data_IF_947991163737
#
_entry.id   IF_947991163737
#
_cell.length_a   1.000
_cell.length_b   1.000
_cell.length_c   1.000
_cell.angle_alpha   90.00
_cell.angle_beta   90.00
_cell.angle_gamma   90.00
#
_symmetry.space_group_name_H-M   'P 1'
#
loop_
_entity.id
_entity.type
_entity.pdbx_description
1 polymer ?
#
# COMPACT_ATOMS: atom_id res chain seq x y z
N UNK A 1 13.52 23.25 -8.73
CA UNK A 1 13.76 23.26 -6.95
C UNK A 1 15.15 23.70 -7.11
N UNK A 2 15.65 24.62 -5.63
CA UNK A 2 16.74 24.25 -5.32
C UNK A 2 17.36 23.40 -4.25
N UNK A 3 18.61 23.20 -4.48
CA UNK A 3 19.42 22.11 -3.35
C UNK A 3 18.67 22.39 -1.82
N UNK A 4 18.99 23.22 -1.56
CA UNK A 4 18.19 24.24 0.04
C UNK A 4 16.50 23.52 0.04
N UNK A 5 15.82 24.28 -0.60
CA UNK A 5 14.82 23.48 -0.94
C UNK A 5 14.59 22.24 -0.67
N UNK A 6 14.84 21.07 -1.37
CA UNK A 6 15.22 19.38 -1.09
C UNK A 6 15.37 19.11 -0.44
N UNK A 7 16.51 19.96 0.61
CA UNK A 7 16.64 19.42 1.47
C UNK A 7 16.32 19.20 2.92
N UNK A 8 15.57 20.28 2.72
CA UNK A 8 14.41 20.95 3.75
C UNK A 8 13.18 19.94 3.79
N UNK A 9 12.66 19.89 2.19
CA UNK A 9 11.33 19.09 1.67
C UNK A 9 11.69 17.51 2.59
N UNK A 10 12.90 17.33 2.62
CA UNK A 10 13.42 16.08 3.09
C UNK A 10 13.43 15.83 4.68
N UNK A 11 13.61 16.83 4.99
CA UNK A 11 13.77 16.94 6.51
C UNK A 11 12.34 16.42 6.76
N UNK A 12 11.45 17.54 6.47
CA UNK A 12 9.93 17.92 7.03
C UNK A 12 9.29 16.49 6.52
N UNK A 13 9.08 15.65 5.21
CA UNK A 13 9.30 14.58 5.03
C UNK A 13 9.48 13.30 6.14
N UNK A 14 10.68 13.58 6.63
CA UNK A 14 11.34 12.32 7.42
C UNK A 14 10.07 12.79 8.72
N UNK A 15 9.97 14.04 9.17
CA UNK A 15 9.23 14.57 10.09
C UNK A 15 8.17 13.81 10.46
N UNK A 16 7.55 13.71 9.49
CA UNK A 16 6.05 13.21 9.48
C UNK A 16 6.21 12.10 9.05
N UNK A 17 6.97 11.37 8.62
CA UNK A 17 6.89 9.56 8.91
C UNK A 17 7.48 9.37 10.49
N UNK A 18 7.78 10.42 10.71
CA UNK A 18 8.31 9.36 12.43
C UNK A 18 6.96 10.07 13.34
N UNK A 19 6.47 11.26 13.31
CA UNK A 19 5.22 11.80 13.87
C UNK A 19 4.24 10.68 13.93
N UNK A 20 4.19 9.79 12.31
CA UNK A 20 3.20 9.20 12.06
C UNK A 20 3.31 7.72 12.29
N UNK A 21 4.90 7.71 13.55
CA UNK A 21 5.27 6.09 13.76
C UNK A 21 5.04 5.07 12.10
N UNK A 22 5.56 5.79 11.53
CA UNK A 22 6.02 5.14 9.71
C UNK A 22 7.38 4.79 9.67
N UNK A 23 7.78 4.92 10.61
CA UNK A 23 9.85 4.97 10.96
C UNK A 23 10.08 4.90 12.35
N UNK A 24 11.14 3.82 12.82
CA UNK A 24 11.06 3.65 13.95
C UNK A 24 12.82 3.77 14.13
N UNK A 25 13.43 4.52 15.86
CA UNK A 25 14.67 4.71 15.43
C UNK A 25 15.35 5.01 14.10
N UNK A 26 16.19 4.53 13.15
CA UNK A 26 16.83 5.23 12.66
C UNK A 26 16.39 3.99 11.14
N UNK A 27 15.45 3.54 10.80
CA UNK A 27 15.09 2.54 9.69
C UNK A 27 14.11 4.27 8.54
N UNK A 28 14.23 3.45 7.37
CA UNK A 28 13.69 4.30 6.58
C UNK A 28 14.38 4.90 5.56
N UNK A 29 13.65 5.65 4.97
CA UNK A 29 14.91 5.97 3.73
C UNK A 29 13.92 7.24 2.71
N UNK A 30 14.82 8.19 2.38
CA UNK A 30 13.93 9.03 1.65
C UNK A 30 15.14 9.80 0.57
N UNK A 31 15.11 9.77 -0.54
CA UNK A 31 15.52 10.13 -1.61
C UNK A 31 14.80 11.20 -3.14
N UNK A 32 15.96 12.29 -3.48
CA UNK A 32 15.18 12.67 -4.80
C UNK A 32 16.16 13.06 -5.91
N UNK A 33 16.28 12.41 -7.06
CA UNK A 33 17.16 12.62 -8.06
C UNK A 33 17.50 14.55 -8.53
N UNK A 34 18.27 15.15 -8.28
CA UNK A 34 18.65 16.02 -8.48
C UNK A 34 19.84 16.34 -9.90
N UNK A 35 20.11 15.53 -10.20
CA UNK A 35 20.99 15.40 -12.10
C UNK A 35 20.69 14.11 -12.83
N UNK A 36 20.99 14.03 -13.53
CA UNK A 36 20.72 12.43 -14.29
C UNK A 36 21.37 11.73 -13.60
N UNK A 37 23.12 11.69 -13.53
CA UNK A 37 24.15 11.05 -12.30
C UNK A 37 23.86 11.11 -10.92
N UNK A 38 22.94 11.82 -10.64
CA UNK A 38 23.23 12.66 -8.69
C UNK A 38 21.65 12.21 -8.43
N UNK A 39 21.96 11.73 -7.02
CA UNK A 39 20.59 11.20 -5.91
C UNK A 39 21.16 12.04 -4.74
N UNK A 40 20.39 13.00 -4.40
CA UNK A 40 20.18 13.40 -2.72
C UNK A 40 19.57 13.00 -1.78
N UNK A 41 19.95 12.35 -0.59
CA UNK A 41 19.23 11.34 0.24
C UNK A 41 19.81 11.53 1.66
N UNK A 42 18.55 10.93 2.19
CA UNK A 42 18.81 10.33 3.73
C UNK A 42 20.41 9.84 4.22
N UNK A 43 21.01 10.22 5.18
CA UNK A 43 21.92 9.34 5.76
C UNK A 43 21.84 8.29 6.40
N UNK A 44 22.89 7.54 6.51
CA UNK A 44 22.47 6.29 7.51
C UNK A 44 22.20 6.58 8.85
N UNK A 45 21.88 5.72 9.81
CA UNK A 45 21.84 5.76 11.13
C UNK A 45 21.39 7.37 12.06
N UNK A 46 20.54 7.38 11.66
CA UNK A 46 19.82 9.32 11.55
C UNK A 46 18.79 8.58 11.75
N UNK A 47 17.83 8.73 13.08
CA UNK A 47 16.75 9.11 12.42
C UNK A 47 15.86 10.00 11.90
N UNK A 48 15.01 9.79 11.07
CA UNK A 48 14.07 10.76 10.10
C UNK A 48 13.05 11.93 10.82
N UNK A 49 12.85 11.45 12.54
CA UNK A 49 12.56 12.72 13.52
C UNK A 49 13.58 13.96 13.60
N UNK A 50 14.60 13.53 13.59
CA UNK A 50 15.91 14.48 13.92
C UNK A 50 16.99 14.74 12.67
N UNK A 51 16.98 14.71 11.47
CA UNK A 51 17.42 15.11 10.29
C UNK A 51 17.11 16.47 10.75
N UNK A 52 18.87 17.19 9.89
CA UNK A 52 18.78 18.81 9.35
C UNK A 52 19.11 18.69 7.90
N UNK A 53 18.77 19.88 7.34
CA UNK A 53 19.35 19.67 5.89
C UNK A 53 20.41 19.44 5.67
N UNK A 54 21.63 19.99 6.87
CA UNK A 54 23.20 19.41 6.35
C UNK A 54 23.62 18.11 6.37
N UNK A 55 23.11 17.31 6.95
CA UNK A 55 23.02 15.90 7.25
C UNK A 55 22.85 15.44 5.82
N UNK A 56 22.07 15.86 4.83
CA UNK A 56 21.55 15.23 3.22
C UNK A 56 22.84 14.50 2.82
N UNK A 57 23.38 13.37 2.04
CA UNK A 57 24.13 13.26 1.15
C UNK A 57 23.77 12.90 -0.25
N UNK A 58 24.70 13.18 -0.99
CA UNK A 58 24.69 12.73 -2.50
C UNK A 58 25.71 11.88 -2.99
N UNK A 59 24.70 10.87 -3.53
CA UNK A 59 25.53 10.27 -3.97
C UNK A 59 25.18 9.76 -6.08
N UNK A 60 26.33 9.04 -6.50
CA UNK A 60 25.90 8.66 -7.78
C UNK A 60 25.13 7.53 -7.65
N UNK A 61 25.05 7.31 -9.42
CA UNK A 61 23.92 6.04 -9.85
C UNK A 61 24.79 4.92 -9.31
N UNK A 62 25.52 4.60 -8.52
CA UNK A 62 26.08 3.78 -8.41
C UNK A 62 25.94 3.19 -6.74
N UNK A 63 25.31 4.15 -6.22
CA UNK A 63 25.39 4.51 -4.51
C UNK A 63 26.41 5.07 -4.00
N UNK A 64 27.74 5.25 -4.36
CA UNK A 64 29.31 5.73 -3.86
C UNK A 64 28.48 7.29 -3.26
N UNK A 65 29.04 7.14 -2.50
CA UNK A 65 28.87 8.56 -1.61
C UNK A 65 30.00 9.83 -2.84
N UNK A 66 29.46 10.87 -3.16
CA UNK A 66 30.12 11.97 -3.72
C UNK A 66 29.78 13.06 -3.20
N UNK A 67 29.18 13.31 -2.28
CA UNK A 67 29.37 14.30 -1.06
C UNK A 67 28.31 14.73 0.12
N UNK A 68 29.02 15.24 1.22
CA UNK A 68 27.57 15.14 2.52
C UNK A 68 28.78 15.49 3.61
N UNK A 69 28.34 15.67 4.36
CA UNK A 69 29.35 16.47 5.85
C UNK A 69 29.93 15.14 6.61
N UNK A 70 31.12 15.12 6.87
CA UNK A 70 31.91 14.58 7.44
C UNK A 70 31.11 13.24 8.34
N UNK A 71 31.73 12.64 8.04
CA UNK A 71 31.26 11.26 8.79
C UNK A 71 29.86 11.10 8.56
N UNK A 72 29.21 11.21 7.47
CA UNK A 72 27.74 10.90 6.74
C UNK A 72 27.71 9.82 5.85
N UNK A 73 27.41 8.96 5.46
CA UNK A 73 27.09 7.93 4.94
C UNK A 73 26.05 7.86 3.95
N UNK A 74 25.43 7.67 2.99
CA UNK A 74 24.19 7.25 2.24
C UNK A 74 23.63 5.55 3.28
N UNK A 75 22.19 5.92 3.01
CA UNK A 75 21.78 4.96 3.76
C UNK A 75 22.30 3.44 2.84
N UNK A 76 22.00 2.29 3.75
CA UNK A 76 22.79 1.01 3.32
C UNK A 76 21.71 0.57 2.06
N UNK A 77 20.65 1.27 1.83
CA UNK A 77 19.34 0.84 0.70
C UNK A 77 19.61 1.37 -0.07
N UNK A 78 20.27 2.63 -0.66
CA UNK A 78 20.11 3.05 -1.77
C UNK A 78 19.76 2.23 -3.11
N UNK A 79 20.61 1.26 -3.00
CA UNK A 79 20.50 0.76 -4.36
C UNK A 79 18.75 0.09 -4.78
N UNK A 80 18.35 0.28 -4.12
CA UNK A 80 16.77 0.13 -4.13
C UNK A 80 16.20 1.19 -4.60
N UNK A 81 16.57 2.09 -4.21
CA UNK A 81 16.44 3.18 -4.95
C UNK A 81 16.43 3.39 -6.12
N UNK A 82 17.72 3.18 -6.51
CA UNK A 82 18.36 3.48 -7.73
C UNK A 82 18.17 2.69 -9.11
N UNK A 83 17.27 1.63 -8.50
CA UNK A 83 16.46 0.71 -9.31
C UNK A 83 15.25 1.52 -9.88
N UNK A 84 14.68 1.80 -8.90
CA UNK A 84 13.62 2.86 -9.73
C UNK A 84 13.97 3.99 -10.79
N UNK A 85 14.67 4.60 -10.04
CA UNK A 85 15.52 5.62 -10.70
C UNK A 85 16.00 5.32 -12.02
N UNK A 86 16.59 4.20 -12.38
CA UNK A 86 17.08 3.44 -13.68
C UNK A 86 16.21 3.08 -14.58
N UNK A 87 15.14 2.42 -14.16
CA UNK A 87 14.42 1.74 -14.59
C UNK A 87 13.14 3.09 -15.28
N UNK A 88 12.82 4.23 -14.43
CA UNK A 88 11.29 5.33 -14.65
C UNK A 88 12.13 6.37 -14.82
N UNK A 89 12.03 7.02 -15.90
CA UNK A 89 12.97 8.88 -16.20
C UNK A 89 11.99 9.44 -15.09
N UNK A 90 10.58 9.20 -15.04
CA UNK A 90 9.71 10.00 -14.45
C UNK A 90 9.45 10.23 -13.17
N UNK A 91 10.00 9.08 -12.32
CA UNK A 91 10.48 8.87 -11.02
C UNK A 91 11.18 9.44 -10.53
N UNK A 92 11.12 10.85 -9.96
CA UNK A 92 12.29 11.82 -8.79
C UNK A 92 12.29 11.34 -7.67
N UNK A 93 11.76 11.64 -6.94
CA UNK A 93 11.53 11.23 -5.63
C UNK A 93 11.27 9.42 -5.25
N UNK A 94 11.90 9.12 -4.55
CA UNK A 94 11.90 7.73 -3.48
C UNK A 94 11.83 7.99 -1.91
N UNK A 95 10.51 7.37 -1.44
CA UNK A 95 10.57 6.82 0.18
C UNK A 95 10.04 5.68 0.00
N UNK A 96 11.11 4.81 1.25
CA UNK A 96 11.02 4.31 1.97
C UNK A 96 10.45 4.08 2.95
N UNK A 97 9.62 3.05 3.74
CA UNK A 97 9.06 3.45 5.20
C UNK A 97 8.82 1.72 5.77
N UNK A 98 8.38 1.75 6.88
CA UNK A 98 7.99 0.68 8.00
C UNK A 98 6.44 1.19 8.32
N UNK A 99 5.26 1.44 7.42
CA UNK A 99 3.90 1.46 8.04
C UNK A 99 3.67 0.31 8.79
N UNK A 100 3.07 0.25 9.82
CA UNK A 100 2.69 -0.94 10.62
C UNK A 100 1.76 -1.52 10.45
N UNK A 101 0.70 -0.93 9.54
CA UNK A 101 -0.61 -1.73 9.32
C UNK A 101 -0.20 -2.60 7.12
N UNK A 102 0.66 -1.38 7.30
CA UNK A 102 0.86 -1.78 5.35
C UNK A 102 2.13 -2.97 6.02
N UNK A 103 2.87 -3.19 6.63
CA UNK A 103 4.31 -4.04 7.12
C UNK A 103 3.36 -4.88 7.85
N UNK A 104 2.29 -4.87 8.53
CA UNK A 104 1.46 -6.26 8.64
C UNK A 104 0.99 -6.91 7.51
N UNK A 105 0.61 -6.56 6.54
CA UNK A 105 0.12 -7.45 4.95
C UNK A 105 1.38 -7.88 4.75
N UNK A 106 2.56 -6.74 5.09
CA UNK A 106 3.56 -7.62 3.91
C UNK A 106 4.24 -8.73 4.60
N UNK A 107 3.92 -8.67 6.10
CA UNK A 107 4.51 -9.84 6.74
C UNK A 107 3.64 -11.29 6.71
N UNK A 108 2.62 -10.84 6.43
CA UNK A 108 1.38 -11.98 6.23
C UNK A 108 1.49 -12.43 4.58
N UNK A 109 2.17 -11.95 3.79
CA UNK A 109 2.29 -11.92 2.74
C UNK A 109 0.96 -11.94 1.46
N UNK A 110 0.20 -10.96 1.84
CA UNK A 110 -1.15 -10.80 1.48
C UNK A 110 -1.06 -9.04 0.48
N UNK A 111 -1.23 -9.17 -0.61
CA UNK A 111 -0.73 -8.06 -1.44
C UNK A 111 -1.63 -6.93 -1.20
N UNK A 112 -1.80 -5.60 -1.43
CA UNK A 112 -3.27 -4.34 -1.68
C UNK A 112 -2.76 -4.82 -2.75
N UNK A 113 -3.61 -5.50 -3.91
CA UNK A 113 -3.83 -5.60 -5.02
C UNK A 113 -5.96 -5.51 -5.80
N UNK A 114 -6.26 -4.99 -4.29
CA UNK A 114 -7.91 -5.94 -4.30
C UNK A 114 -8.40 -4.05 -4.78
N UNK A 115 -9.57 -4.52 -5.65
CA UNK A 115 -10.31 -3.02 -6.05
C UNK A 115 -11.12 -2.70 -5.06
N UNK A 116 -10.80 -2.34 -3.72
CA UNK A 116 -11.63 -2.35 -2.42
C UNK A 116 -11.72 -0.55 -2.28
N UNK A 117 -11.04 0.09 -2.72
CA UNK A 117 -11.18 1.87 -2.66
C UNK A 117 -11.38 2.56 -4.21
N UNK A 118 -11.77 3.17 -4.95
CA UNK A 118 -12.15 4.22 -6.23
C UNK A 118 -10.93 5.23 -5.81
N UNK A 119 -10.08 5.61 -4.65
CA UNK A 119 -9.06 6.57 -4.69
C UNK A 119 -8.00 5.96 -4.75
N UNK A 120 -8.05 4.57 -4.01
CA UNK A 120 -6.86 3.90 -4.16
C UNK A 120 -6.53 3.60 -5.65
N UNK A 121 -7.43 2.73 -6.44
CA UNK A 121 -7.93 1.85 -7.76
C UNK A 121 -6.93 3.81 -8.73
N UNK A 122 -7.53 4.70 -8.37
CA UNK A 122 -7.09 6.01 -9.19
C UNK A 122 -5.86 6.36 -9.11
N UNK A 123 -5.26 6.25 -8.06
CA UNK A 123 -4.24 6.89 -7.84
C UNK A 123 -2.92 5.69 -7.96
N UNK A 124 -2.98 4.85 -7.27
CA UNK A 124 -1.53 4.06 -6.96
C UNK A 124 -1.88 2.62 -7.96
N UNK A 125 -3.61 2.26 -8.10
CA UNK A 125 -3.77 1.26 -8.91
C UNK A 125 -3.56 -0.18 -7.97
N UNK A 126 -2.72 -0.53 -8.18
CA UNK A 126 -2.16 -1.61 -7.24
C UNK A 126 -0.97 -1.85 -6.62
N UNK A 127 -1.10 -2.33 -5.22
CA UNK A 127 0.30 -2.00 -4.85
C UNK A 127 1.06 -3.62 -4.15
N UNK A 128 1.56 -4.28 -4.98
CA UNK A 128 1.82 -5.78 -5.15
C UNK A 128 3.14 -5.80 -3.90
N UNK A 129 2.94 -7.34 -3.39
CA UNK A 129 4.42 -7.59 -2.71
C UNK A 129 5.67 -8.07 -3.16
N UNK A 130 6.70 -7.38 -3.19
CA UNK A 130 8.09 -8.28 -3.80
C UNK A 130 8.52 -9.23 -2.50
N UNK A 131 9.24 -9.89 -3.10
CA UNK A 131 9.72 -11.31 -2.41
C UNK A 131 10.52 -10.74 -1.77
N UNK A 132 10.79 -11.80 -0.50
CA UNK A 132 11.60 -11.69 0.67
C UNK A 132 13.20 -11.34 0.04
N UNK A 133 14.12 -10.43 0.45
CA UNK A 133 15.18 -9.95 0.04
C UNK A 133 15.96 -9.38 1.24
N UNK A 134 17.16 -9.91 1.77
CA UNK A 134 17.80 -9.21 2.73
C UNK A 134 18.57 -7.81 2.79
N UNK A 135 18.11 -7.35 3.89
CA UNK A 135 18.01 -5.55 3.74
C UNK A 135 19.28 -5.59 3.03
N UNK A 136 20.05 -4.36 2.70
CA UNK A 136 21.25 -3.89 2.25
C UNK A 136 21.95 -4.73 1.50
N UNK A 137 21.70 -6.09 0.84
CA UNK A 137 22.33 -6.89 -0.39
C UNK A 137 21.99 -6.65 -1.78
N UNK A 138 22.23 -6.85 -2.63
CA UNK A 138 22.09 -6.76 -3.82
C UNK A 138 20.52 -7.92 -4.08
N UNK A 139 20.26 -8.49 -3.11
CA UNK A 139 18.77 -9.03 -3.19
C UNK A 139 17.30 -8.15 -3.61
N UNK A 140 17.71 -7.12 -2.42
CA UNK A 140 16.53 -6.42 -2.18
C UNK A 140 16.59 -5.78 -3.72
N UNK A 141 17.68 -4.25 -4.32
CA UNK A 141 17.21 -4.14 -6.00
C UNK A 141 16.56 -5.43 -6.16
N UNK A 142 17.14 -6.80 -6.90
CA UNK A 142 16.49 -7.34 -7.67
C UNK A 142 15.41 -8.07 -7.46
N UNK A 143 14.66 -8.00 -6.24
CA UNK A 143 13.29 -8.17 -5.83
C UNK A 143 12.13 -7.15 -6.07
N UNK A 144 12.84 -6.03 -6.07
CA UNK A 144 12.28 -4.52 -6.54
C UNK A 144 12.15 -4.30 -8.05
N UNK A 145 12.53 -4.67 -8.93
CA UNK A 145 13.18 -4.74 -9.75
C UNK A 145 11.80 -5.00 -11.15
N UNK A 146 11.15 -6.12 -11.15
CA UNK A 146 10.46 -6.75 -11.67
C UNK A 146 8.92 -5.65 -11.81
N UNK A 147 9.12 -5.15 -10.42
CA UNK A 147 7.36 -4.45 -10.18
C UNK A 147 7.56 -2.97 -10.75
N UNK A 148 8.60 -2.11 -10.51
CA UNK A 148 9.17 -0.70 -10.10
C UNK A 148 8.66 0.16 -11.84
N UNK A 149 8.87 -0.66 -12.71
CA UNK A 149 7.92 -0.65 -14.44
C UNK A 149 6.54 -0.19 -14.18
N UNK A 150 5.72 -0.63 -13.56
CA UNK A 150 4.37 -0.98 -13.88
C UNK A 150 4.24 -0.40 -12.41
N UNK A 151 4.04 -0.20 -11.00
CA UNK A 151 4.25 -0.22 -9.66
C UNK A 151 4.17 1.10 -9.21
N UNK A 152 3.75 2.37 -8.56
CA UNK A 152 4.19 3.21 -8.11
C UNK A 152 4.10 3.24 -6.22
N UNK A 153 3.75 2.11 -6.09
CA UNK A 153 3.51 1.69 -4.72
C UNK A 153 3.88 -0.21 -4.08
N UNK A 154 4.86 -0.38 -3.34
CA UNK A 154 4.95 -1.83 -3.60
C UNK A 154 5.50 -2.10 -1.82
N UNK A 155 4.56 -3.34 -1.54
CA UNK A 155 4.81 -4.43 0.07
C UNK A 155 6.25 -4.61 -0.24
N UNK A 156 7.35 -4.93 0.64
CA UNK A 156 8.03 -5.65 0.87
C UNK A 156 8.33 -6.58 1.84
N UNK A 157 7.80 -7.71 1.49
CA UNK A 157 7.97 -8.91 2.39
C UNK A 157 8.54 -9.11 3.57
N UNK A 158 8.37 -9.15 4.69
CA UNK A 158 8.86 -9.42 5.84
C UNK A 158 9.42 -7.82 6.22
N UNK A 159 9.70 -6.64 5.90
CA UNK A 159 10.39 -5.65 5.65
C UNK A 159 9.48 -4.29 5.68
N UNK A 160 8.62 -3.68 4.73
CA UNK A 160 8.21 -2.71 4.89
C UNK A 160 7.41 -2.26 3.44
N UNK A 161 7.14 -0.57 3.12
CA UNK A 161 6.90 -0.36 2.05
C UNK A 161 7.68 0.61 1.01
N UNK A 162 7.74 0.66 0.05
CA UNK A 162 8.37 1.60 -0.73
C UNK A 162 7.51 2.38 -1.68
N UNK A 163 7.54 3.68 -2.15
CA UNK A 163 6.65 4.83 -2.94
C UNK A 163 7.79 5.26 -3.75
N UNK A 164 6.90 5.62 -4.82
CA UNK A 164 7.65 6.43 -6.13
C UNK A 164 6.58 7.34 -6.44
N UNK A 165 7.47 8.69 -6.72
CA UNK A 165 6.42 9.61 -7.08
C UNK A 165 7.63 10.46 -7.96
N UNK A 166 6.69 11.61 -8.30
CA UNK A 166 7.32 12.78 -9.45
C UNK A 166 8.27 13.83 -9.20
N UNK A 167 7.79 14.14 -7.27
CA UNK A 167 8.60 14.67 -6.28
C UNK A 167 8.23 14.23 -5.15
N UNK A 168 9.07 14.61 -4.28
CA UNK A 168 9.11 14.44 -2.63
C UNK A 168 7.90 14.10 -2.42
N UNK A 169 7.23 14.78 -2.22
CA UNK A 169 5.69 15.25 -1.42
C UNK A 169 4.68 13.97 -2.12
N UNK A 170 4.24 13.77 -3.48
CA UNK A 170 4.20 12.76 -4.38
C UNK A 170 4.47 11.21 -3.63
N UNK A 171 5.92 11.22 -3.76
CA UNK A 171 6.23 10.02 -3.19
C UNK A 171 5.59 9.56 -1.57
N UNK A 172 6.01 11.04 -1.09
CA UNK A 172 5.02 10.95 0.82
C UNK A 172 3.74 10.26 0.51
N UNK A 173 2.93 11.36 0.11
CA UNK A 173 1.81 10.95 0.18
C UNK A 173 1.27 10.11 -0.29
N UNK A 174 1.43 9.25 -1.38
CA UNK A 174 1.61 7.11 -1.85
C UNK A 174 1.62 6.31 -0.62
N UNK A 175 2.74 6.64 0.26
CA UNK A 175 3.51 6.38 1.11
C UNK A 175 2.37 6.32 1.96
N UNK A 176 1.22 7.71 2.56
CA UNK A 176 0.50 7.70 2.85
C UNK A 176 -0.80 6.94 3.07
N UNK A 177 -0.91 6.97 1.11
CA UNK A 177 -2.03 6.31 0.92
C UNK A 177 -2.16 4.45 1.02
N UNK A 178 -0.68 3.94 1.17
CA UNK A 178 -0.47 2.65 1.09
C UNK A 178 -1.03 2.17 2.32
N UNK A 179 -0.61 2.76 3.71
CA UNK A 179 -0.66 3.06 5.12
C UNK A 179 -2.57 3.06 5.17
N UNK A 180 -2.73 4.22 4.70
CA UNK A 180 -4.37 4.30 4.85
C UNK A 180 -5.39 3.08 3.88
N UNK A 181 -5.00 2.73 3.39
CA UNK A 181 -5.59 1.43 2.16
C UNK A 181 -5.32 0.23 2.91
N UNK A 182 -4.28 -0.10 3.54
CA UNK A 182 -4.05 -1.03 4.68
C UNK A 182 -4.55 -1.03 6.03
N UNK A 183 -4.94 0.12 6.28
CA UNK A 183 -6.23 0.32 7.77
C UNK A 183 -7.32 0.01 7.22
N UNK A 184 -7.63 0.76 6.30
CA UNK A 184 -9.69 0.53 5.66
C UNK A 184 -9.57 -1.22 5.45
N UNK A 185 -8.69 -1.85 4.45
CA UNK A 185 -8.70 -3.43 4.29
C UNK A 185 -8.86 -4.16 5.51
N UNK A 186 -8.01 -3.83 6.58
CA UNK A 186 -7.60 -4.33 7.76
C UNK A 186 -9.20 -4.11 8.29
N UNK A 187 -9.50 -2.74 8.87
CA UNK A 187 -11.38 -3.28 9.26
C UNK A 187 -11.90 -3.92 8.72
N UNK A 188 -12.03 -3.71 7.55
CA UNK A 188 -13.14 -4.56 6.49
C UNK A 188 -13.11 -5.95 6.61
N UNK A 189 -12.13 -6.13 6.21
CA UNK A 189 -11.86 -7.86 6.69
C UNK A 189 -12.15 -8.52 8.28
N UNK A 190 -11.67 -7.49 9.31
CA UNK A 190 -12.23 -7.56 10.31
C UNK A 190 -13.79 -7.55 11.01
N UNK A 191 -14.36 -6.87 10.08
CA UNK A 191 -15.77 -7.01 9.76
C UNK A 191 -16.38 -7.77 9.26
N UNK A 192 -15.65 -8.74 8.64
CA UNK A 192 -15.68 -10.45 7.83
C UNK A 192 -15.90 -9.95 6.11
N UNK A 193 -15.49 -8.75 6.10
CA UNK A 193 -15.72 -8.98 4.42
C UNK A 193 -14.78 -7.75 3.50
N UNK A 194 -14.21 -7.81 2.56
CA UNK A 194 -13.75 -6.76 1.47
C UNK A 194 -15.03 -6.57 0.36
N UNK A 195 -15.72 -5.27 0.20
CA UNK A 195 -16.61 -5.39 -0.39
C UNK A 195 -16.03 -4.33 -1.92
N UNK A 196 -15.68 -5.60 -3.11
CA UNK A 196 -15.31 -5.35 -4.17
C UNK A 196 -15.22 -3.92 -5.66
N UNK A 197 -14.85 -3.13 -5.57
CA UNK A 197 -15.56 -2.60 -7.26
C UNK A 197 -14.96 -3.68 -8.24
N UNK A 198 -16.53 -4.19 -8.77
CA UNK A 198 -16.61 -4.38 -10.27
C UNK A 198 -15.35 -3.89 -11.23
N UNK A 199 -14.73 -4.93 -12.41
CA UNK A 199 -14.04 -4.64 -13.45
C UNK A 199 -14.55 -3.28 -14.31
N UNK A 200 -16.26 -3.20 -14.08
CA UNK A 200 -16.49 -2.24 -15.17
C UNK A 200 -16.44 -0.77 -14.14
N UNK A 201 -16.42 -0.68 -12.78
CA UNK A 201 -15.58 -0.05 -11.84
C UNK A 201 -14.41 0.38 -11.91
N UNK A 202 -13.71 -0.56 -11.88
CA UNK A 202 -12.50 0.02 -12.27
C UNK A 202 -11.72 0.39 -13.41
N UNK A 203 -12.38 -0.21 -14.62
CA UNK A 203 -12.51 1.07 -15.99
C UNK A 203 -12.80 2.31 -15.99
N UNK A 204 -13.99 2.35 -15.36
CA UNK A 204 -14.53 3.41 -15.46
C UNK A 204 -13.67 4.50 -14.48
N UNK A 205 -12.97 4.22 -13.39
CA UNK A 205 -11.73 5.08 -12.99
C UNK A 205 -11.03 5.33 -13.42
N UNK A 206 -10.31 4.05 -14.08
CA UNK A 206 -8.78 4.30 -15.04
C UNK A 206 -9.20 5.72 -16.33
N UNK A 207 -10.18 5.50 -16.59
CA UNK A 207 -10.75 7.17 -17.65
C UNK A 207 -10.87 7.96 -17.05
N UNK A 208 -11.49 8.21 -15.43
CA UNK A 208 -10.88 9.09 -14.64
C UNK A 208 -9.83 10.10 -14.60
N UNK A 209 -8.21 9.20 -14.57
CA UNK A 209 -7.64 9.66 -14.72
C UNK A 209 -7.04 11.02 -15.17
N UNK A 210 -7.36 10.60 -16.64
CA UNK A 210 -7.01 12.16 -17.19
C UNK A 210 -7.64 13.26 -17.24
N UNK A 211 -8.80 13.06 -16.29
CA UNK A 211 -9.53 14.60 -16.10
C UNK A 211 -9.09 14.84 -15.05
N UNK A 212 -8.16 14.39 -14.19
CA UNK A 212 -8.03 14.43 -13.13
C UNK A 212 -6.15 15.21 -12.88
N UNK A 213 -5.91 14.73 -13.97
CA UNK A 213 -4.40 14.98 -14.38
C UNK A 213 -3.22 14.16 -13.37
N UNK A 214 -4.27 13.11 -13.22
CA UNK A 214 -3.17 11.79 -13.00
C UNK A 214 -2.74 10.98 -13.55
N UNK A 215 -1.50 11.03 -13.37
CA UNK A 215 -0.12 10.42 -14.24
C UNK A 215 -0.76 8.74 -13.53
N UNK A 216 -0.25 7.57 -14.14
CA UNK A 216 0.09 6.38 -14.25
C UNK A 216 1.33 5.97 -14.96
N UNK A 217 1.65 4.84 -14.01
CA UNK A 217 2.97 4.30 -14.41
C UNK A 217 2.39 3.26 -15.33
N UNK A 218 2.23 2.46 -15.85
CA UNK A 218 0.88 1.52 -16.58
C UNK A 218 -0.13 1.49 -16.59
N UNK A 219 -1.23 0.48 -17.64
CA UNK A 219 -2.56 0.46 -17.35
C UNK A 219 -2.75 -0.46 -16.61
N UNK A 220 -4.30 -0.98 -15.63
CA UNK A 220 -4.81 -2.32 -15.61
C UNK A 220 -4.25 -3.66 -16.26
N UNK A 221 -4.18 -4.83 -15.79
CA UNK A 221 -3.94 -5.60 -16.95
C UNK A 221 -5.56 -5.94 -17.27
N UNK A 222 -5.38 -6.17 -18.42
CA UNK A 222 -6.75 -6.80 -19.24
C UNK A 222 -6.77 -8.43 -19.10
N UNK A 223 -7.60 -9.16 -18.50
CA UNK A 223 -8.36 -10.27 -18.30
C UNK A 223 -6.73 -11.01 -17.63
N UNK A 224 -6.71 -10.84 -16.20
CA UNK A 224 -5.72 -11.62 -15.95
C UNK A 224 -6.30 -12.24 -14.71
N UNK A 225 -6.41 -13.85 -14.46
CA UNK A 225 -6.60 -14.48 -13.64
C UNK A 225 -5.67 -14.10 -12.46
N UNK A 226 -6.15 -13.86 -11.22
CA UNK A 226 -5.51 -13.88 -9.54
C UNK A 226 -4.63 -15.03 -9.41
N UNK A 227 -3.34 -14.11 -9.62
CA UNK A 227 -1.89 -15.20 -8.99
C UNK A 227 -1.10 -16.19 -10.67
N UNK A 228 -1.80 -15.41 -11.55
CA UNK A 228 -0.76 -15.58 -12.74
C UNK A 228 0.91 -15.33 -12.42
N UNK A 229 1.59 -15.96 -11.94
CA UNK A 229 3.05 -15.88 -11.79
C UNK A 229 3.98 -15.83 -12.79
N UNK A 230 3.79 -14.43 -13.55
CA UNK A 230 5.00 -14.41 -14.60
C UNK A 230 6.09 -14.72 -14.11
N UNK A 231 7.33 -14.82 -15.25
CA UNK A 231 8.76 -15.36 -14.97
C UNK A 231 9.06 -14.09 -14.49
N UNK A 232 10.50 -14.65 -13.57
CA UNK A 232 11.16 -13.52 -13.05
C UNK A 232 11.78 -12.59 -14.41
N UNK A 233 12.11 -12.87 -15.27
CA UNK A 233 13.02 -11.58 -16.04
C UNK A 233 11.66 -10.91 -16.95
N UNK A 234 10.59 -11.03 -16.77
CA UNK A 234 9.53 -10.19 -17.89
C UNK A 234 9.09 -9.45 -17.27
N UNK A 235 9.51 -7.97 -17.86
CA UNK A 235 8.93 -6.44 -17.52
C UNK A 235 7.71 -6.55 -17.36
N UNK A 236 6.98 -6.15 -16.27
CA UNK A 236 5.82 -6.12 -16.06
C UNK A 236 4.99 -4.74 -16.46
N UNK A 237 4.54 -5.18 -17.50
CA UNK A 237 3.89 -3.59 -18.51
C UNK A 237 2.19 -2.93 -17.94
N UNK A 238 1.54 -3.81 -16.78
CA UNK A 238 0.62 -3.37 -16.66
C UNK A 238 0.22 -4.09 -14.98
N UNK A 239 -1.06 -3.11 -14.21
CA UNK A 239 -0.99 -3.45 -12.97
C UNK A 239 -1.94 -4.19 -12.64
N UNK A 240 -2.02 -5.64 -11.98
CA UNK A 240 -2.27 -6.77 -11.63
C UNK A 240 -3.48 -5.82 -10.10
N UNK A 241 -5.03 -5.81 -10.63
CA UNK A 241 -6.49 -5.53 -9.80
C UNK A 241 -7.17 -6.62 -9.53
N UNK A 242 -7.15 -7.15 -8.81
CA UNK A 242 -8.30 -8.01 -8.35
C UNK A 242 -9.74 -7.62 -8.03
N UNK A 243 -10.45 -7.64 -9.18
CA UNK A 243 -11.85 -6.78 -9.37
C UNK A 243 -13.00 -8.08 -9.82
N UNK A 244 -13.71 -8.24 -9.54
CA UNK A 244 -14.94 -9.06 -10.11
C UNK A 244 -15.58 -8.87 -10.93
N UNK A 245 -16.27 -10.05 -11.91
CA UNK A 245 -16.55 -9.73 -13.52
C UNK A 245 -18.17 -9.23 -13.07
N UNK A 246 -18.72 -9.31 -11.30
CA UNK A 246 -20.12 -8.59 -11.77
C UNK A 246 -20.54 -7.40 -11.42
N UNK A 247 -21.30 -6.58 -12.16
CA UNK A 247 -21.97 -5.26 -12.11
C UNK A 247 -23.36 -5.86 -11.24
N UNK A 248 -23.42 -5.51 -10.46
CA UNK A 248 -25.15 -5.42 -9.78
C UNK A 248 -25.32 -5.03 -8.25
N UNK A 249 -24.78 -5.40 -7.40
CA UNK A 249 -25.07 -5.33 -6.36
C UNK A 249 -24.24 -4.07 -5.53
N UNK A 250 -25.22 -3.03 -5.56
CA UNK A 250 -24.53 -1.65 -4.75
C UNK A 250 -24.86 -2.17 -3.22
N UNK A 251 -23.39 -1.76 -2.59
CA UNK A 251 -22.84 -2.01 -1.45
C UNK A 251 -24.30 -1.25 -0.59
N UNK A 252 -24.96 -0.37 -0.90
CA UNK A 252 -25.94 0.60 -0.13
C UNK A 252 -27.26 0.77 -1.32
N UNK A 253 -28.28 0.11 -0.71
CA UNK A 253 -29.42 0.24 -1.93
C UNK A 253 -29.78 2.04 -1.74
N UNK A 254 -30.50 2.34 -2.68
CA UNK A 254 -30.91 3.73 -3.07
C UNK A 254 -32.26 3.98 -1.67
N UNK A 255 -31.74 5.15 -0.86
CA UNK A 255 -32.31 5.73 0.12
C UNK A 255 -34.13 5.69 -0.30
N UNK A 256 -34.45 4.65 -0.26
CA UNK A 256 -36.10 4.58 -0.22
C UNK A 256 -36.24 2.68 -1.07
N UNK A 257 -35.94 2.48 -1.18
CA UNK A 257 -35.23 1.27 -1.29
C UNK A 257 -34.79 0.05 -0.52
N UNK A 258 -35.32 0.02 0.48
CA UNK A 258 -35.48 -0.77 1.96
C UNK A 258 -36.27 -1.98 1.46
N UNK A 259 -35.89 -3.26 0.90
CA UNK A 259 -36.59 -4.44 0.79
C UNK A 259 -37.56 -4.50 1.99
N UNK A 260 -38.77 -4.62 2.20
CA UNK A 260 -39.53 -5.66 3.00
C UNK A 260 -39.18 -6.71 3.45
N UNK A 261 -39.01 -6.67 4.73
CA UNK A 261 -38.14 -7.83 5.72
C UNK A 261 -38.79 -9.32 5.03
N UNK A 262 -38.80 -9.81 4.32
CA UNK A 262 -39.67 -10.93 3.80
C UNK A 262 -38.84 -12.02 4.88
N UNK A 263 -39.97 -12.18 5.23
CA UNK A 263 -39.81 -13.77 6.61
C UNK A 263 -39.07 -14.58 5.96
N UNK A 264 -37.95 -15.23 6.05
CA UNK A 264 -36.83 -16.42 6.39
C UNK A 264 -37.05 -17.07 5.34
N UNK A 265 -35.68 -16.93 4.51
CA UNK A 265 -35.38 -17.94 3.45
C UNK A 265 -34.21 -18.68 3.93
N UNK A 266 -34.05 -19.96 4.34
CA UNK A 266 -33.00 -20.79 4.68
C UNK A 266 -32.44 -20.87 3.19
N UNK A 267 -31.40 -20.82 3.04
CA UNK A 267 -29.90 -20.16 1.93
C UNK A 267 -29.98 -21.78 1.62
N UNK A 268 -29.28 -22.09 0.88
CA UNK A 268 -29.65 -23.46 0.10
C UNK A 268 -27.75 -24.32 -0.11
N UNK A 269 -27.27 -23.31 0.99
CA UNK A 269 -25.67 -24.03 1.53
C UNK A 269 -25.69 -24.64 3.19
N UNK A 270 -26.78 -24.96 3.77
CA UNK A 270 -27.26 -25.42 5.07
C UNK A 270 -26.63 -24.43 6.15
N UNK A 271 -26.44 -22.87 5.80
CA UNK A 271 -25.74 -21.76 6.47
C UNK A 271 -26.95 -21.33 7.13
N UNK A 272 -27.34 -21.07 8.49
CA UNK A 272 -28.28 -20.19 8.50
C UNK A 272 -27.82 -18.75 8.40
N UNK A 273 -28.10 -17.70 8.57
CA UNK A 273 -27.91 -16.21 8.05
C UNK A 273 -29.14 -15.60 9.60
N UNK A 274 -28.70 -15.06 10.63
CA UNK A 274 -29.50 -14.08 11.68
C UNK A 274 -29.24 -13.42 11.75
N UNK A 275 -29.68 -12.08 11.72
CA UNK A 275 -29.28 -10.92 12.24
C UNK A 275 -28.33 -10.79 13.92
N UNK A 276 -27.82 -10.05 14.25
CA UNK A 276 -27.71 -9.64 15.79
C UNK A 276 -28.88 -10.21 16.71
N UNK A 277 -30.04 -9.38 16.18
CA UNK A 277 -31.09 -9.43 17.07
C UNK A 277 -31.59 -10.74 17.48
N UNK A 278 -31.68 -11.58 16.36
CA UNK A 278 -31.93 -12.79 16.07
C UNK A 278 -31.08 -13.79 16.48
N UNK A 279 -29.94 -13.36 16.71
CA UNK A 279 -29.16 -14.37 16.69
C UNK A 279 -28.63 -14.32 18.68
N UNK A 280 -29.40 -13.55 19.43
CA UNK A 280 -29.62 -12.98 20.51
C UNK A 280 -30.51 -13.33 21.43
N UNK A 281 -31.66 -13.29 20.58
CA UNK A 281 -32.85 -13.74 21.03
C UNK A 281 -32.61 -15.65 21.13
N UNK A 282 -31.86 -15.82 20.23
CA UNK A 282 -31.82 -17.51 20.21
C UNK A 282 -31.04 -18.32 21.02
N UNK A 283 -30.24 -17.58 21.28
CA UNK A 283 -28.96 -17.43 22.87
C UNK A 283 -29.90 -17.27 23.90
N UNK A 284 -30.92 -16.53 24.03
CA UNK A 284 -31.63 -16.12 25.15
C UNK A 284 -32.58 -17.03 25.60
N UNK A 285 -33.19 -17.93 24.48
CA UNK A 285 -34.21 -19.01 25.13
C UNK A 285 -33.58 -20.22 24.70
N UNK A 286 -32.28 -20.56 24.44
CA UNK A 286 -31.37 -21.82 24.70
C UNK A 286 -31.17 -21.64 25.75
N UNK A 287 -30.83 -20.35 26.25
CA UNK A 287 -29.94 -20.16 28.09
C UNK A 287 -31.24 -20.67 28.82
N UNK A 288 -32.49 -19.88 28.68
CA UNK A 288 -33.79 -20.15 29.23
C UNK A 288 -33.82 -21.56 29.42
N UNK A 289 -34.16 -22.00 28.49
CA UNK A 289 -34.62 -23.58 28.96
C UNK A 289 -33.26 -24.56 29.46
N UNK A 290 -32.23 -24.32 29.24
CA UNK A 290 -31.25 -24.93 29.81
C UNK A 290 -31.04 -24.44 31.14
N UNK A 291 -31.29 -23.51 31.93
CA UNK A 291 -31.98 -22.93 33.30
C UNK A 291 -33.09 -23.83 34.01
N UNK A 292 -34.34 -23.79 32.89
CA UNK A 292 -35.26 -24.73 33.27
C UNK A 292 -35.25 -25.78 33.68
N UNK A 293 -34.33 -26.50 32.93
CA UNK A 293 -33.63 -27.86 32.65
C UNK A 293 -32.96 -28.17 34.06
N UNK A 294 -32.22 -27.08 34.58
CA UNK A 294 -31.50 -27.39 35.42
C UNK A 294 -32.26 -26.69 36.88
N UNK A 295 -33.71 -26.81 36.81
CA UNK A 295 -34.12 -26.28 37.99
C UNK A 295 -33.84 -25.01 38.59
N UNK A 296 -32.64 -24.07 37.69
CA UNK A 296 -32.74 -22.89 38.30
C UNK A 296 -33.60 -21.58 37.95
N UNK A 297 -34.46 -21.17 39.01
CA UNK A 297 -35.33 -20.10 38.41
C UNK A 297 -34.68 -18.74 38.73
N UNK A 298 -34.73 -18.30 38.06
CA UNK A 298 -34.29 -16.54 38.10
C UNK A 298 -34.80 -15.98 39.19
#
# INVERSE_FOLDING_TARGET
MSDSQLREDIVEIGRRLWLRGFVASNDGNISVRVADDRVLMTPTAVSKGFMTPDMMVITDMDGTLVSGAPGRKPSSEIKMHLVAYRQRPDVKAVVHAHPPLATGFAVAGIPLDRAVLAEVVTTLGSIPIAEYATPSTQELPDAVKPYVGAHDGLLLANHGALALGADLFGAYYKMETIEHFARISLVARQLGRENLLSRDEVDRLQGLRTRYGIASPAPVCVDETPGARRGPDEAVNCQAVYAPATSGERLVPDPGTVPAVEAGSVGTNGGIRLTYAQLTALIDDAVAQVAEGLGLKR
#
